data_IF_340421703796
#
_entry.id   IF_340421703796
#
_cell.length_a   1.000
_cell.length_b   1.000
_cell.length_c   1.000
_cell.angle_alpha   90.00
_cell.angle_beta   90.00
_cell.angle_gamma   90.00
#
_symmetry.space_group_name_H-M   'P 1'
#
loop_
_entity.id
_entity.type
_entity.pdbx_description
1 polymer ?
#
# COMPACT_ATOMS: atom_id res chain seq x y z
N UNK A 1 4.94 -1.01 28.77
CA UNK A 1 3.72 -1.76 29.21
C UNK A 1 3.23 -3.25 28.48
N UNK A 2 3.64 -4.17 28.32
CA UNK A 2 4.00 -5.30 27.52
C UNK A 2 2.36 -5.86 27.35
N UNK A 3 2.08 -6.38 26.26
CA UNK A 3 0.66 -6.71 25.84
C UNK A 3 1.24 -8.11 24.88
N UNK A 4 1.75 -9.37 25.30
CA UNK A 4 2.03 -10.50 25.11
C UNK A 4 0.89 -11.02 25.18
N UNK A 5 0.02 -11.23 24.25
CA UNK A 5 -1.35 -11.86 24.17
C UNK A 5 -1.34 -13.19 23.80
N UNK A 6 -1.75 -14.21 24.29
CA UNK A 6 -1.59 -15.48 24.56
C UNK A 6 -2.60 -15.69 24.14
N UNK A 7 -2.93 -15.92 22.53
CA UNK A 7 -4.49 -16.12 22.16
C UNK A 7 -4.59 -18.23 22.86
N UNK A 8 -5.31 -18.39 23.86
CA UNK A 8 -5.31 -19.58 24.24
C UNK A 8 -6.91 -19.48 23.22
N UNK A 9 -6.65 -20.56 22.00
CA UNK A 9 -7.99 -21.10 21.45
C UNK A 9 -8.21 -21.84 22.44
N UNK A 10 -10.04 -21.32 21.92
CA UNK A 10 -11.02 -22.23 23.17
C UNK A 10 -11.11 -23.72 22.31
N UNK A 11 -10.37 -23.93 20.95
CA UNK A 11 -10.37 -25.72 20.21
C UNK A 11 -8.85 -26.03 20.51
N UNK A 12 -7.96 -25.45 20.49
CA UNK A 12 -6.78 -26.12 20.64
C UNK A 12 -5.38 -25.92 22.03
N UNK A 13 -5.39 -27.05 22.73
CA UNK A 13 -4.12 -26.86 23.50
C UNK A 13 -3.11 -27.20 23.14
N UNK A 14 -2.69 -27.38 21.85
CA UNK A 14 -1.43 -27.52 21.18
C UNK A 14 -0.37 -27.09 21.03
N UNK A 15 -0.47 -25.90 20.20
CA UNK A 15 0.24 -24.87 19.63
C UNK A 15 0.22 -23.66 20.71
N UNK A 16 1.79 -23.16 21.14
CA UNK A 16 2.11 -21.62 21.46
C UNK A 16 2.39 -20.99 20.58
N UNK A 17 1.27 -20.36 20.36
CA UNK A 17 1.76 -19.06 19.30
C UNK A 17 1.80 -17.67 20.28
N UNK A 18 2.84 -16.68 19.89
CA UNK A 18 2.88 -15.51 20.03
C UNK A 18 2.71 -14.13 19.35
N UNK A 19 1.75 -13.90 19.27
CA UNK A 19 0.84 -12.74 18.29
C UNK A 19 2.13 -11.49 19.40
N UNK A 20 2.91 -10.65 18.73
CA UNK A 20 2.93 -9.40 18.92
C UNK A 20 2.32 -8.23 18.20
N UNK A 21 1.67 -7.56 18.78
CA UNK A 21 0.99 -6.38 18.50
C UNK A 21 1.84 -5.85 18.96
N UNK A 22 1.86 -4.46 17.93
CA UNK A 22 2.85 -3.26 17.93
C UNK A 22 1.31 -1.81 18.42
N UNK A 23 1.63 -1.32 19.40
CA UNK A 23 0.98 -0.46 20.22
C UNK A 23 0.72 0.83 19.65
N UNK A 24 0.98 1.00 18.38
CA UNK A 24 1.00 2.41 17.47
C UNK A 24 -0.25 2.08 16.32
N UNK A 25 -1.24 3.16 16.67
CA UNK A 25 -1.79 4.01 15.42
C UNK A 25 -0.89 4.44 14.58
N UNK A 26 -0.56 3.87 14.22
CA UNK A 26 -0.44 3.83 12.37
C UNK A 26 0.85 2.84 11.67
N UNK A 27 -0.04 2.47 10.29
CA UNK A 27 0.87 1.83 9.65
C UNK A 27 2.37 2.29 9.34
N UNK A 28 2.89 0.92 9.69
CA UNK A 28 4.65 0.48 9.10
C UNK A 28 4.57 -0.49 9.53
N UNK A 29 4.52 -1.38 8.48
CA UNK A 29 5.14 -2.93 8.55
C UNK A 29 6.74 -2.19 7.25
N UNK A 30 7.62 -2.96 7.89
CA UNK A 30 8.86 -2.62 6.79
C UNK A 30 8.51 -3.79 5.88
N UNK A 31 7.96 -3.89 4.41
CA UNK A 31 8.63 -4.60 3.52
C UNK A 31 9.50 -4.46 2.75
N UNK A 32 10.50 -5.65 3.16
CA UNK A 32 11.84 -5.14 3.05
C UNK A 32 11.50 -6.14 1.23
N UNK A 33 11.33 -5.17 0.25
CA UNK A 33 11.56 -5.18 -0.46
C UNK A 33 13.04 -5.27 -1.28
N UNK A 34 13.26 -6.80 -1.39
CA UNK A 34 14.56 -7.18 -1.94
C UNK A 34 14.70 -6.63 -3.18
N UNK A 35 15.54 -5.62 -3.56
CA UNK A 35 15.56 -4.34 -4.79
C UNK A 35 16.99 -5.39 -5.15
N UNK A 36 16.82 -6.38 -6.30
CA UNK A 36 17.71 -6.31 -7.28
C UNK A 36 18.41 -5.32 -7.65
N UNK A 37 19.54 -5.29 -7.33
CA UNK A 37 21.04 -4.51 -7.87
C UNK A 37 21.44 -2.98 -7.50
N UNK A 38 21.66 -2.35 -7.01
CA UNK A 38 22.17 -0.97 -6.82
C UNK A 38 23.12 -0.39 -5.97
N UNK A 39 24.34 -0.08 -5.59
CA UNK A 39 25.01 -0.25 -4.94
C UNK A 39 24.53 1.42 -4.02
N UNK A 40 24.57 1.96 -2.66
CA UNK A 40 24.26 3.07 -2.69
C UNK A 40 25.51 3.97 -2.01
N UNK A 41 26.53 4.95 -2.45
CA UNK A 41 27.25 5.25 -1.66
C UNK A 41 27.11 6.53 -0.37
N UNK A 42 27.48 6.92 0.53
CA UNK A 42 27.01 8.22 1.48
C UNK A 42 27.85 9.14 1.20
N UNK A 43 27.77 9.98 0.33
CA UNK A 43 28.43 11.37 0.69
C UNK A 43 27.21 12.23 1.06
N UNK A 44 27.64 12.93 2.09
CA UNK A 44 27.49 13.99 3.13
C UNK A 44 27.76 15.28 2.33
N UNK A 45 26.45 15.83 1.54
CA UNK A 45 26.60 17.04 1.39
C UNK A 45 26.04 18.54 2.10
N UNK A 46 27.19 18.95 2.55
CA UNK A 46 26.31 20.18 3.47
C UNK A 46 25.56 21.04 2.22
N UNK A 47 24.46 21.83 2.84
CA UNK A 47 24.12 22.90 1.76
C UNK A 47 24.71 24.25 2.49
N UNK A 48 24.59 25.47 1.61
CA UNK A 48 24.84 26.38 2.35
C UNK A 48 23.65 27.05 1.95
N UNK A 49 23.50 28.02 3.33
CA UNK A 49 22.14 29.15 3.17
C UNK A 49 22.45 30.13 2.13
N UNK A 50 21.29 30.98 1.91
CA UNK A 50 21.38 32.48 1.33
C UNK A 50 20.78 32.68 -0.49
N UNK A 51 20.00 33.07 -0.69
CA UNK A 51 19.34 34.67 -0.43
C UNK A 51 17.90 34.69 -0.97
N UNK A 52 16.95 35.39 -0.30
CA UNK A 52 15.96 35.69 -0.79
C UNK A 52 16.27 36.73 -2.24
N UNK A 53 16.33 36.17 -3.32
CA UNK A 53 15.86 36.54 -4.26
C UNK A 53 14.88 37.01 -5.57
N UNK A 54 14.13 37.83 -6.08
CA UNK A 54 13.16 38.30 -6.84
C UNK A 54 12.71 37.46 -7.90
N UNK A 55 11.38 36.96 -8.12
CA UNK A 55 10.78 36.43 -9.26
C UNK A 55 10.60 37.60 -10.53
N UNK A 56 11.58 37.32 -11.71
CA UNK A 56 11.66 37.99 -12.74
C UNK A 56 9.92 37.78 -13.25
N UNK A 57 9.36 38.96 -13.45
CA UNK A 57 7.81 38.48 -14.62
C UNK A 57 8.65 39.26 -15.65
N UNK A 58 8.54 37.36 -16.44
CA UNK A 58 8.79 37.48 -18.06
C UNK A 58 7.46 37.57 -18.71
N UNK A 59 7.50 38.70 -19.49
CA UNK A 59 6.74 38.72 -20.86
C UNK A 59 8.10 38.49 -22.03
N UNK A 60 8.21 37.61 -22.32
CA UNK A 60 8.90 37.44 -23.58
C UNK A 60 8.50 36.36 -24.85
N UNK A 61 7.86 37.22 -25.69
CA UNK A 61 7.52 36.39 -27.02
C UNK A 61 8.93 35.20 -27.74
N UNK A 62 8.96 34.22 -28.11
CA UNK A 62 9.96 33.80 -28.74
C UNK A 62 9.45 33.17 -29.69
N UNK A 63 8.73 33.44 -31.29
CA UNK A 63 8.99 32.59 -32.66
C UNK A 63 9.84 31.93 -32.93
N UNK A 64 10.35 30.69 -32.40
CA UNK A 64 11.14 29.95 -33.07
C UNK A 64 10.60 30.05 -34.67
N UNK A 65 11.22 29.85 -35.62
CA UNK A 65 10.83 29.88 -36.98
C UNK A 65 10.56 28.27 -37.25
N UNK A 66 9.33 28.25 -37.75
CA UNK A 66 8.59 26.42 -38.45
C UNK A 66 7.99 25.92 -37.52
N UNK A 67 7.00 26.54 -35.86
CA UNK A 67 6.78 25.97 -35.36
C UNK A 67 5.52 26.87 -35.16
N UNK A 68 3.67 26.62 -34.90
CA UNK A 68 3.38 27.83 -34.38
C UNK A 68 3.34 28.15 -32.87
N UNK A 69 3.74 29.11 -32.53
CA UNK A 69 3.85 29.74 -31.00
C UNK A 69 2.53 28.96 -30.53
N UNK A 70 3.39 28.42 -29.32
CA UNK A 70 1.67 28.15 -28.66
C UNK A 70 1.41 29.26 -27.67
N UNK A 71 0.14 29.64 -27.37
CA UNK A 71 -0.44 30.50 -26.88
C UNK A 71 -0.61 30.29 -25.52
N UNK A 72 -0.92 32.03 -24.98
CA UNK A 72 -0.69 31.85 -23.72
C UNK A 72 -2.44 30.91 -23.30
N UNK A 73 -2.74 31.16 -24.16
CA UNK A 73 -4.35 29.86 -23.67
C UNK A 73 -4.63 28.52 -23.51
N UNK A 74 -3.21 28.08 -24.49
CA UNK A 74 -2.58 26.79 -24.54
C UNK A 74 -1.54 26.15 -23.21
N UNK A 75 -0.82 27.26 -22.12
CA UNK A 75 -0.10 27.10 -21.02
C UNK A 75 -1.38 27.16 -20.22
N UNK A 76 -2.49 28.14 -20.09
CA UNK A 76 -3.54 28.26 -19.01
C UNK A 76 -4.18 27.04 -18.81
N UNK A 77 -4.37 26.25 -19.61
CA UNK A 77 -4.96 24.58 -20.05
C UNK A 77 -4.27 23.82 -19.24
N UNK A 78 -2.61 23.57 -19.70
CA UNK A 78 -1.76 22.96 -19.16
C UNK A 78 -1.67 23.15 -17.53
N UNK A 79 -1.24 24.57 -17.15
CA UNK A 79 -1.86 24.48 -16.09
C UNK A 79 -2.97 24.19 -15.24
N UNK A 80 -3.63 24.91 -15.47
CA UNK A 80 -5.43 23.77 -14.79
C UNK A 80 -5.22 22.32 -14.76
N UNK A 81 -4.95 21.77 -16.38
CA UNK A 81 -4.72 20.04 -16.23
C UNK A 81 -4.19 20.09 -14.72
N UNK A 82 -2.80 20.41 -14.80
CA UNK A 82 -1.72 19.90 -13.94
C UNK A 82 -2.00 20.56 -12.29
N UNK A 83 -3.00 21.40 -11.94
CA UNK A 83 -3.64 21.23 -10.91
C UNK A 83 -4.19 20.27 -10.50
N UNK A 84 -5.40 19.64 -11.07
CA UNK A 84 -6.66 19.17 -10.84
C UNK A 84 -5.89 17.94 -9.75
N UNK A 85 -6.73 17.97 -8.94
CA UNK A 85 -6.35 16.33 -7.79
C UNK A 85 -6.52 15.17 -8.65
N UNK A 86 -7.79 15.01 -9.12
CA UNK A 86 -7.03 14.01 -10.57
C UNK A 86 -6.74 14.39 -11.76
N UNK A 87 -5.77 14.33 -11.89
CA UNK A 87 -4.66 15.15 -13.30
C UNK A 87 -4.59 13.31 -14.59
N UNK A 88 -5.11 13.41 -14.95
CA UNK A 88 -4.97 12.51 -16.63
C UNK A 88 -3.85 12.82 -17.44
N UNK A 89 -3.48 13.99 -17.10
CA UNK A 89 -3.00 14.54 -18.11
C UNK A 89 -1.31 14.12 -18.52
N UNK A 90 -1.33 13.74 -19.98
CA UNK A 90 0.15 13.25 -20.46
C UNK A 90 0.40 14.14 -21.47
N UNK A 91 1.66 14.38 -21.21
CA UNK A 91 2.63 15.24 -22.96
C UNK A 91 2.31 14.66 -24.07
N UNK A 92 1.71 13.50 -24.42
CA UNK A 92 0.79 13.28 -25.56
C UNK A 92 -0.20 13.87 -25.84
N UNK A 93 -1.20 13.93 -24.73
CA UNK A 93 -2.30 14.54 -24.97
C UNK A 93 -2.20 16.14 -25.15
N UNK A 94 -1.34 16.80 -24.24
CA UNK A 94 -0.97 18.27 -25.08
C UNK A 94 -0.25 18.49 -26.97
N UNK A 95 0.20 17.11 -26.96
CA UNK A 95 0.70 17.13 -28.43
C UNK A 95 -0.30 16.84 -29.47
N UNK A 96 -1.48 16.21 -28.90
CA UNK A 96 -2.48 15.71 -29.72
C UNK A 96 -3.43 17.13 -29.61
N UNK A 97 -3.59 17.96 -28.74
CA UNK A 97 -3.98 19.05 -28.52
C UNK A 97 -4.14 19.57 -29.75
N UNK A 98 -2.77 20.78 -29.85
CA UNK A 98 -1.85 21.27 -30.02
C UNK A 98 -1.91 20.95 -31.76
N UNK A 99 -2.12 19.61 -31.92
CA UNK A 99 -2.47 19.06 -33.25
C UNK A 99 -3.83 19.47 -33.46
N UNK A 100 -5.39 19.54 -33.14
CA UNK A 100 -6.13 19.15 -33.00
C UNK A 100 -6.67 20.97 -33.37
N UNK A 101 -6.05 21.49 -32.54
CA UNK A 101 -6.63 23.15 -32.52
C UNK A 101 -5.91 23.69 -33.70
N UNK A 102 -4.45 23.39 -34.33
CA UNK A 102 -3.66 24.37 -35.71
C UNK A 102 -4.48 23.56 -36.81
N UNK A 103 -5.33 22.63 -36.94
CA UNK A 103 -5.94 22.47 -38.03
C UNK A 103 -7.65 23.13 -37.96
N UNK A 104 -8.26 23.26 -36.78
CA UNK A 104 -9.17 23.78 -36.44
C UNK A 104 -9.31 25.34 -36.67
N UNK A 105 -8.36 25.89 -36.01
CA UNK A 105 -8.02 27.50 -36.06
C UNK A 105 -7.57 27.97 -38.04
N UNK A 106 -6.43 26.96 -38.32
CA UNK A 106 -6.24 27.33 -40.12
C UNK A 106 -7.38 27.08 -40.76
N UNK A 107 -8.09 25.80 -40.45
CA UNK A 107 -9.73 25.78 -40.95
C UNK A 107 -8.94 24.87 -41.85
N UNK A 108 -7.89 23.78 -41.87
CA UNK A 108 -7.00 22.88 -42.65
C UNK A 108 -7.67 21.53 -42.44
N UNK A 109 -7.81 20.71 -43.58
CA UNK A 109 -7.72 19.09 -43.14
C UNK A 109 -6.66 18.19 -42.40
N UNK A 110 -6.47 17.65 -42.04
CA UNK A 110 -5.62 16.53 -41.62
C UNK A 110 -5.55 15.82 -42.02
N UNK A 111 -4.23 15.41 -43.00
CA UNK A 111 -4.17 14.53 -43.81
C UNK A 111 -2.85 13.50 -43.59
N UNK A 112 -1.88 14.10 -42.67
CA UNK A 112 -0.73 13.23 -42.59
C UNK A 112 -1.58 12.57 -41.15
N UNK A 113 -0.93 11.66 -40.48
CA UNK A 113 -0.55 10.85 -38.92
C UNK A 113 0.30 11.46 -38.27
N UNK A 114 1.45 12.12 -38.71
CA UNK A 114 2.22 12.84 -37.49
C UNK A 114 1.60 14.29 -37.09
N UNK A 115 1.98 14.32 -35.91
CA UNK A 115 1.68 15.65 -35.04
C UNK A 115 2.47 17.08 -35.44
N UNK A 116 1.83 18.40 -35.38
CA UNK A 116 2.52 19.38 -35.86
C UNK A 116 3.39 19.79 -35.00
N UNK A 117 3.06 18.89 -33.79
CA UNK A 117 4.63 19.14 -32.56
C UNK A 117 4.48 17.82 -32.06
N UNK A 118 5.67 17.94 -32.45
CA UNK A 118 6.00 16.50 -31.37
C UNK A 118 6.17 15.94 -29.59
N UNK A 119 5.92 14.85 -29.30
CA UNK A 119 5.49 14.78 -27.65
C UNK A 119 7.03 14.88 -27.01
N UNK A 120 8.55 15.25 -27.75
CA UNK A 120 9.51 15.45 -27.11
C UNK A 120 9.21 17.40 -27.03
N UNK A 121 9.12 17.97 -28.14
CA UNK A 121 8.91 19.51 -27.76
C UNK A 121 7.87 20.00 -26.89
N UNK A 122 6.77 19.30 -26.90
CA UNK A 122 5.87 19.43 -25.51
C UNK A 122 6.17 19.71 -24.48
N UNK A 123 7.16 18.50 -24.10
CA UNK A 123 7.62 18.27 -22.81
C UNK A 123 8.69 19.32 -22.37
N UNK A 124 9.68 19.86 -23.40
CA UNK A 124 10.59 20.89 -23.34
C UNK A 124 9.82 21.90 -22.75
N UNK A 125 8.75 22.04 -23.51
CA UNK A 125 7.55 23.50 -23.19
C UNK A 125 7.02 23.56 -21.93
N UNK A 126 6.50 22.42 -21.33
CA UNK A 126 6.53 22.43 -20.35
C UNK A 126 7.15 22.78 -19.09
N UNK A 127 8.24 22.25 -19.34
CA UNK A 127 9.57 22.78 -18.58
C UNK A 127 9.89 24.19 -18.27
N UNK A 128 9.52 24.54 -19.68
CA UNK A 128 10.09 26.34 -19.96
C UNK A 128 8.85 26.66 -19.26
N UNK A 129 7.81 26.14 -18.94
CA UNK A 129 6.65 26.78 -18.09
C UNK A 129 6.57 26.69 -16.69
N UNK A 130 8.17 25.79 -16.18
CA UNK A 130 8.01 25.82 -14.68
C UNK A 130 7.70 24.11 -14.51
N UNK A 131 7.34 23.58 -15.23
CA UNK A 131 6.73 21.96 -15.46
C UNK A 131 7.93 21.67 -14.79
N UNK A 132 7.41 20.39 -13.53
CA UNK A 132 8.28 19.14 -13.40
C UNK A 132 7.79 17.90 -13.22
N UNK A 133 8.41 17.02 -13.03
CA UNK A 133 7.41 15.82 -14.02
C UNK A 133 8.26 14.78 -12.50
N UNK A 134 7.80 14.68 -11.49
CA UNK A 134 7.96 14.85 -10.07
C UNK A 134 6.70 13.61 -9.59
N UNK A 135 8.03 12.72 -8.62
CA UNK A 135 7.14 11.28 -7.76
C UNK A 135 6.56 11.69 -6.86
N UNK A 136 5.24 11.03 -6.60
CA UNK A 136 3.83 11.41 -5.67
C UNK A 136 4.60 11.26 -4.79
N UNK A 137 5.96 12.36 -3.49
CA UNK A 137 6.51 11.92 -2.24
C UNK A 137 5.40 12.08 -1.20
N UNK A 138 4.40 12.69 -1.55
CA UNK A 138 3.61 13.32 -0.68
C UNK A 138 3.06 11.97 0.21
N UNK A 139 2.91 11.63 1.16
CA UNK A 139 2.39 10.35 1.66
C UNK A 139 1.46 11.10 2.93
N UNK A 140 -0.03 10.97 3.13
CA UNK A 140 -0.96 11.43 4.19
C UNK A 140 -0.09 11.26 5.20
N UNK A 141 0.44 9.87 5.65
CA UNK A 141 0.57 8.78 7.11
C UNK A 141 1.82 9.37 7.87
N UNK A 142 3.02 10.78 6.96
CA UNK A 142 4.21 11.12 8.04
C UNK A 142 3.68 12.00 9.45
N UNK A 143 2.57 12.21 9.65
CA UNK A 143 2.38 12.97 11.36
C UNK A 143 2.15 12.00 12.22
N UNK A 144 3.21 11.67 12.92
CA UNK A 144 3.41 11.27 13.94
C UNK A 144 4.54 9.98 14.50
N UNK A 145 4.87 9.54 13.06
CA UNK A 145 6.40 8.55 12.59
C UNK A 145 7.56 9.28 13.94
N UNK A 146 7.46 10.02 14.22
CA UNK A 146 8.55 10.78 14.85
C UNK A 146 8.22 11.40 16.40
N UNK A 147 7.14 11.02 17.02
CA UNK A 147 6.81 11.05 18.04
C UNK A 147 7.40 10.56 19.27
N UNK A 148 7.99 10.95 20.09
CA UNK A 148 8.84 10.33 21.29
C UNK A 148 8.47 8.92 21.33
N UNK A 149 7.36 8.54 22.21
CA UNK A 149 6.84 7.51 22.48
C UNK A 149 6.86 6.69 21.25
N UNK A 150 6.88 6.66 19.97
CA UNK A 150 6.64 5.81 19.20
C UNK A 150 8.17 5.75 18.66
N UNK A 151 9.14 6.70 18.40
CA UNK A 151 10.47 5.82 18.63
C UNK A 151 10.96 4.83 19.51
N UNK A 152 10.40 5.44 20.90
CA UNK A 152 10.63 4.39 21.79
C UNK A 152 10.12 3.04 21.67
N UNK A 153 8.77 2.95 21.15
CA UNK A 153 8.26 1.79 20.87
C UNK A 153 8.79 0.63 19.26
N UNK A 154 9.25 1.73 18.83
CA UNK A 154 10.06 1.38 17.41
C UNK A 154 11.25 0.54 17.64
N UNK A 155 12.28 1.44 18.57
CA UNK A 155 13.42 0.84 19.39
C UNK A 155 12.84 -0.58 20.07
N UNK A 156 12.06 -0.50 21.05
CA UNK A 156 11.92 -1.84 22.08
C UNK A 156 11.23 -2.82 20.91
N UNK A 157 10.82 -2.64 19.76
CA UNK A 157 10.52 -3.93 18.82
C UNK A 157 11.56 -4.33 18.36
N UNK A 158 12.75 -3.41 17.56
CA UNK A 158 13.85 -3.49 16.94
C UNK A 158 14.71 -4.28 17.98
N UNK A 159 14.88 -3.99 19.72
CA UNK A 159 15.63 -4.88 20.41
C UNK A 159 14.73 -6.29 20.46
N UNK A 160 13.53 -6.18 20.36
CA UNK A 160 13.12 -7.42 20.17
C UNK A 160 13.61 -8.86 19.10
N UNK A 161 13.98 -8.44 18.47
CA UNK A 161 14.09 -9.12 16.62
C UNK A 161 15.78 -9.39 16.65
N UNK A 162 16.45 -8.32 17.78
CA UNK A 162 18.08 -8.25 17.67
C UNK A 162 18.31 -9.25 18.63
N UNK A 163 17.69 -9.52 19.85
CA UNK A 163 17.98 -9.59 21.28
C UNK A 163 17.52 -11.25 20.64
N UNK A 164 16.90 -12.14 19.62
CA UNK A 164 16.25 -13.11 19.42
C UNK A 164 16.81 -13.56 17.88
N UNK A 165 17.92 -12.32 17.58
CA UNK A 165 18.49 -12.93 16.09
C UNK A 165 18.80 -14.29 16.06
N UNK A 166 19.15 -15.12 16.84
CA UNK A 166 19.83 -16.67 16.59
C UNK A 166 19.05 -17.69 16.98
N UNK A 167 17.69 -17.54 16.85
CA UNK A 167 16.38 -18.31 16.94
C UNK A 167 15.45 -18.10 15.25
N UNK A 168 15.74 -16.89 14.85
CA UNK A 168 15.60 -16.97 13.37
C UNK A 168 16.44 -17.31 12.19
N UNK A 169 15.92 -17.51 11.27
CA UNK A 169 16.50 -17.93 9.88
C UNK A 169 16.20 -16.40 9.29
N UNK A 170 17.64 -16.63 8.76
CA UNK A 170 18.22 -14.75 8.39
C UNK A 170 18.63 -15.30 6.53
N UNK A 171 18.66 -13.91 5.67
CA UNK A 171 19.10 -13.82 4.38
C UNK A 171 20.57 -13.73 4.60
N UNK A 172 21.59 -14.18 3.89
CA UNK A 172 23.22 -13.74 3.90
C UNK A 172 23.01 -12.73 2.81
N UNK A 173 23.04 -11.27 3.42
CA UNK A 173 22.84 -10.45 2.95
C UNK A 173 24.47 -9.67 1.85
N UNK A 174 25.10 -10.64 1.68
CA UNK A 174 26.28 -11.06 0.99
C UNK A 174 26.22 -11.90 -0.45
N UNK A 175 25.26 -13.21 -0.63
CA UNK A 175 24.33 -14.14 -0.99
C UNK A 175 22.99 -14.14 -1.26
N UNK A 176 22.50 -13.54 -1.41
CA UNK A 176 20.95 -12.96 -1.50
C UNK A 176 20.22 -14.35 -1.75
N UNK A 177 20.62 -15.57 -1.78
CA UNK A 177 20.54 -16.97 -1.79
C UNK A 177 20.85 -17.68 -1.14
N UNK A 178 21.36 -17.50 0.14
CA UNK A 178 21.92 -18.56 1.21
C UNK A 178 21.35 -17.96 2.59
N UNK A 179 20.48 -19.36 3.03
CA UNK A 179 19.79 -19.13 4.49
C UNK A 179 21.08 -19.23 5.29
N UNK A 180 20.64 -17.91 6.40
CA UNK A 180 21.80 -18.81 7.71
C UNK A 180 20.41 -19.34 8.44
N UNK A 181 21.40 -20.58 8.98
CA UNK A 181 20.27 -21.27 9.92
C UNK A 181 20.33 -20.30 11.64
N UNK A 182 19.31 -20.55 11.88
CA UNK A 182 19.10 -20.79 13.31
C UNK A 182 20.31 -21.61 14.56
N UNK A 183 20.97 -20.56 15.56
CA UNK A 183 21.69 -21.21 16.23
C UNK A 183 21.05 -21.59 17.52
N UNK A 184 19.78 -21.33 18.03
CA UNK A 184 19.59 -21.77 18.97
C UNK A 184 18.97 -22.97 19.19
N UNK A 185 18.49 -23.58 20.07
CA UNK A 185 17.65 -24.88 20.30
C UNK A 185 16.29 -24.96 20.01
N UNK A 186 15.37 -23.91 19.98
CA UNK A 186 14.10 -23.76 19.57
C UNK A 186 14.35 -22.81 18.35
N UNK A 187 14.24 -22.80 17.18
CA UNK A 187 14.03 -22.43 16.35
C UNK A 187 12.81 -21.68 16.10
N UNK A 188 12.65 -20.46 15.16
CA UNK A 188 11.25 -19.37 15.35
C UNK A 188 11.42 -19.08 13.97
N UNK A 189 9.86 -19.40 13.51
CA UNK A 189 9.09 -19.08 12.14
C UNK A 189 8.84 -18.11 12.12
N UNK A 190 8.65 -16.64 11.47
CA UNK A 190 8.81 -15.55 11.53
C UNK A 190 7.30 -15.56 10.30
N UNK A 191 6.15 -15.46 10.91
CA UNK A 191 5.10 -15.28 9.56
C UNK A 191 4.68 -13.79 9.76
N UNK A 192 5.13 -13.42 8.27
CA UNK A 192 4.37 -11.86 8.44
C UNK A 192 3.15 -11.51 7.08
N UNK A 193 2.10 -10.87 7.88
CA UNK A 193 0.90 -10.65 7.60
C UNK A 193 0.42 -9.46 7.55
N UNK A 194 0.10 -8.63 5.92
CA UNK A 194 -0.11 -7.46 5.33
C UNK A 194 -1.43 -7.82 4.68
N UNK A 195 -2.27 -6.99 4.23
CA UNK A 195 -3.35 -6.72 3.12
C UNK A 195 -3.38 -5.40 2.73
N UNK A 196 -2.67 -5.58 0.84
CA UNK A 196 -2.49 -5.07 -0.41
C UNK A 196 -4.13 -4.74 -1.08
N UNK A 197 -4.32 -3.63 -0.94
CA UNK A 197 -5.32 -3.09 -2.28
C UNK A 197 -4.61 -2.90 -3.48
N UNK A 198 -5.01 -3.37 -4.63
CA UNK A 198 -4.63 -3.42 -6.17
C UNK A 198 -6.12 -2.61 -6.66
N UNK A 199 -5.85 -1.46 -7.29
CA UNK A 199 -6.88 -0.76 -8.29
C UNK A 199 -6.65 -0.94 -9.65
N UNK A 200 -7.73 -0.91 -10.55
CA UNK A 200 -7.82 -0.27 -11.90
C UNK A 200 -7.59 0.91 -11.92
N UNK A 201 -6.89 1.65 -13.08
CA UNK A 201 -6.62 2.87 -13.13
C UNK A 201 -5.50 3.65 -12.03
N UNK A 202 -4.77 2.93 -11.49
CA UNK A 202 -3.63 3.37 -10.76
C UNK A 202 -2.77 4.81 -11.71
N UNK A 203 -3.01 5.62 -11.39
CA UNK A 203 -2.42 7.02 -11.50
C UNK A 203 -1.18 6.88 -11.88
N UNK A 204 -0.49 6.91 -12.63
CA UNK A 204 1.29 7.37 -13.15
C UNK A 204 1.85 7.46 -11.86
N UNK A 205 2.30 7.29 -11.10
CA UNK A 205 3.17 7.16 -9.73
C UNK A 205 4.02 9.03 -9.84
N UNK A 206 4.24 9.54 -10.99
CA UNK A 206 4.31 10.28 -11.33
C UNK A 206 3.57 11.44 -12.59
N UNK A 207 3.14 12.86 -12.20
CA UNK A 207 3.18 14.03 -12.42
C UNK A 207 3.66 14.91 -13.02
N UNK A 208 2.55 15.64 -13.71
CA UNK A 208 3.45 17.07 -14.20
C UNK A 208 2.53 17.87 -12.75
N UNK A 209 3.72 18.55 -12.46
CA UNK A 209 3.37 19.56 -11.35
C UNK A 209 3.76 21.05 -12.23
N UNK A 210 3.26 21.91 -12.18
CA UNK A 210 3.73 23.59 -12.37
C UNK A 210 2.94 24.23 -10.98
N UNK A 211 4.12 24.78 -10.38
CA UNK A 211 3.54 25.20 -9.30
C UNK A 211 4.00 24.52 -7.97
N UNK A 212 4.09 24.78 -6.75
CA UNK A 212 4.34 24.21 -5.51
C UNK A 212 2.90 23.79 -4.89
N UNK A 213 1.78 23.99 -5.46
CA UNK A 213 0.76 23.71 -4.84
C UNK A 213 -0.09 22.51 -5.47
N UNK A 214 0.52 21.84 -5.50
CA UNK A 214 0.49 20.07 -6.33
C UNK A 214 -0.79 19.59 -5.11
N UNK A 215 -2.22 19.53 -5.48
CA UNK A 215 -2.55 18.61 -4.15
C UNK A 215 -2.26 17.18 -4.10
N UNK A 216 -2.71 16.86 -2.70
CA UNK A 216 -2.75 15.58 -2.73
C UNK A 216 -3.20 14.72 -3.70
N UNK A 217 -2.29 13.59 -4.17
CA UNK A 217 -3.05 12.83 -4.97
C UNK A 217 -4.08 11.56 -4.62
N UNK A 218 -5.35 11.63 -5.42
CA UNK A 218 -6.03 10.82 -5.27
C UNK A 218 -5.57 9.42 -4.81
N UNK A 219 -6.03 8.80 -4.12
CA UNK A 219 -5.74 7.10 -4.04
C UNK A 219 -7.20 6.74 -5.16
N UNK A 220 -6.07 6.33 -6.32
CA UNK A 220 -6.68 5.54 -8.19
C UNK A 220 -7.90 5.58 -7.96
N UNK A 221 -8.60 5.73 -9.30
CA UNK A 221 -9.61 6.04 -9.28
C UNK A 221 -9.85 4.39 -10.29
N UNK A 222 -11.00 3.70 -9.69
CA UNK A 222 -11.21 2.42 -9.97
C UNK A 222 -11.67 1.31 -9.03
N UNK A 223 -12.06 0.47 -10.04
CA UNK A 223 -12.47 -1.30 -9.09
C UNK A 223 -11.33 -1.45 -8.18
N UNK A 224 -11.55 -1.51 -6.88
CA UNK A 224 -10.46 -2.73 -6.24
C UNK A 224 -10.32 -3.97 -6.10
N UNK A 225 -9.23 -4.36 -5.92
CA UNK A 225 -8.96 -5.65 -5.87
C UNK A 225 -8.03 -5.98 -4.40
N UNK A 226 -8.90 -6.52 -3.42
CA UNK A 226 -7.74 -6.74 -2.05
C UNK A 226 -7.71 -7.79 -1.85
N UNK A 227 -6.16 -8.28 -1.66
CA UNK A 227 -5.53 -9.43 -1.21
C UNK A 227 -4.69 -9.40 0.03
N UNK A 228 -5.18 -10.56 1.06
CA UNK A 228 -4.39 -10.55 2.10
C UNK A 228 -3.71 -11.71 2.13
N UNK A 229 -2.60 -11.92 2.52
CA UNK A 229 -1.41 -12.88 2.49
C UNK A 229 -0.33 -13.13 3.50
N UNK A 230 0.48 -14.40 3.69
CA UNK A 230 1.09 -14.33 4.81
C UNK A 230 2.18 -15.26 4.65
N UNK A 231 3.22 -14.33 4.09
CA UNK A 231 4.62 -14.04 4.08
C UNK A 231 5.64 -15.05 5.28
N UNK A 232 6.42 -16.18 4.56
CA UNK A 232 6.97 -16.64 5.80
C UNK A 232 8.95 -16.50 5.70
N UNK A 233 9.43 -16.70 6.28
CA UNK A 233 10.79 -16.34 6.77
C UNK A 233 11.17 -17.80 6.74
N UNK A 234 11.43 -18.42 5.95
CA UNK A 234 11.57 -19.80 6.11
C UNK A 234 12.59 -20.43 4.72
N UNK A 235 13.39 -21.41 4.76
CA UNK A 235 13.87 -21.69 3.65
C UNK A 235 13.26 -22.40 2.64
N UNK A 236 11.92 -23.19 3.19
CA UNK A 236 11.61 -24.22 2.41
C UNK A 236 10.33 -22.90 1.27
N UNK A 237 9.72 -22.15 1.78
CA UNK A 237 8.83 -21.41 0.93
C UNK A 237 8.68 -19.92 1.62
N UNK A 238 8.75 -19.25 0.74
CA UNK A 238 8.57 -17.23 0.96
C UNK A 238 6.94 -17.43 1.61
N UNK A 239 5.88 -18.42 1.54
CA UNK A 239 4.50 -18.28 1.52
C UNK A 239 3.87 -19.75 2.23
N UNK A 240 3.33 -19.18 3.63
CA UNK A 240 2.85 -20.13 3.89
C UNK A 240 1.86 -21.17 3.16
N UNK A 241 2.20 -22.78 3.11
CA UNK A 241 1.37 -23.18 1.94
C UNK A 241 1.74 -24.73 2.92
N UNK A 242 0.59 -25.34 2.52
CA UNK A 242 0.52 -27.10 3.04
C UNK A 242 0.94 -27.81 1.85
N UNK A 243 1.45 -28.74 1.38
CA UNK A 243 1.73 -29.67 0.57
C UNK A 243 0.57 -30.39 0.56
N UNK A 244 0.14 -31.27 -0.55
CA UNK A 244 -0.99 -32.00 -0.62
C UNK A 244 -1.53 -33.09 0.14
N UNK A 245 0.09 -33.48 0.82
CA UNK A 245 -0.48 -34.69 1.89
C UNK A 245 -0.93 -33.82 3.42
N UNK A 246 -0.21 -32.89 3.65
CA UNK A 246 -0.60 -32.25 5.03
C UNK A 246 -1.82 -31.05 4.75
N UNK A 247 -2.13 -31.20 3.38
CA UNK A 247 -3.79 -30.55 3.29
C UNK A 247 -5.13 -31.54 3.13
N UNK A 248 -4.75 -32.85 2.63
CA UNK A 248 -5.31 -33.52 3.18
C UNK A 248 -5.89 -34.00 4.30
N UNK A 249 -4.44 -34.11 5.13
CA UNK A 249 -4.36 -34.35 6.33
C UNK A 249 -5.41 -33.52 7.38
N UNK A 250 -4.83 -31.72 6.99
CA UNK A 250 -5.61 -31.03 7.33
C UNK A 250 -7.54 -30.94 7.25
N UNK A 251 -8.10 -31.06 6.06
CA UNK A 251 -9.07 -31.05 5.54
C UNK A 251 -9.83 -32.62 6.22
N UNK A 252 -9.30 -33.34 6.13
CA UNK A 252 -10.19 -34.34 7.40
C UNK A 252 -10.43 -34.27 8.58
N UNK A 253 -9.51 -33.17 9.07
CA UNK A 253 -9.81 -33.25 10.59
C UNK A 253 -10.63 -31.66 10.70
N UNK A 254 -10.25 -30.95 9.68
CA UNK A 254 -11.34 -30.12 9.46
C UNK A 254 -12.34 -29.00 8.01
N UNK A 255 -12.88 -30.00 8.10
CA UNK A 255 -14.09 -29.81 7.04
C UNK A 255 -14.20 -28.81 6.46
N UNK A 256 -14.36 -27.60 7.67
CA UNK A 256 -14.31 -26.42 6.81
C UNK A 256 -13.61 -25.75 5.74
N UNK A 257 -12.20 -26.39 6.04
CA UNK A 257 -11.34 -25.82 5.14
C UNK A 257 -12.00 -25.51 3.87
N UNK A 258 -12.76 -26.43 3.00
CA UNK A 258 -12.86 -26.85 2.03
C UNK A 258 -14.41 -25.68 1.32
N UNK A 259 -15.02 -25.49 2.74
CA UNK A 259 -16.08 -24.11 2.49
C UNK A 259 -16.24 -23.16 1.79
N UNK A 260 -16.98 -23.19 0.65
CA UNK A 260 -17.29 -21.74 -0.05
C UNK A 260 -17.44 -20.50 0.49
N UNK A 261 -16.39 -19.79 0.79
CA UNK A 261 -17.02 -18.24 1.64
C UNK A 261 -16.60 -17.58 0.48
N UNK A 262 -16.73 -15.91 0.83
CA UNK A 262 -17.32 -14.99 0.31
C UNK A 262 -15.54 -14.12 -0.39
N UNK A 263 -14.59 -14.99 0.15
CA UNK A 263 -13.07 -14.77 -0.57
C UNK A 263 -12.58 -15.92 -0.86
N UNK A 264 -11.75 -15.86 -2.06
CA UNK A 264 -11.01 -17.00 -2.57
C UNK A 264 -9.80 -16.90 -2.00
N UNK A 265 -9.82 -18.51 -1.45
CA UNK A 265 -8.15 -18.85 -0.85
C UNK A 265 -7.57 -19.55 -2.15
N UNK A 266 -6.42 -18.81 -2.07
CA UNK A 266 -4.78 -19.54 -2.27
C UNK A 266 -5.05 -20.95 -2.58
N UNK A 267 -4.63 -21.80 -3.18
CA UNK A 267 -5.04 -23.25 -3.08
C UNK A 267 -3.66 -23.66 -1.93
N UNK A 268 -4.22 -24.64 -1.02
CA UNK A 268 -3.19 -25.32 0.38
C UNK A 268 -2.78 -24.37 1.02
N UNK A 269 -3.65 -22.70 1.11
CA UNK A 269 -2.99 -21.39 1.81
C UNK A 269 -4.15 -21.28 2.22
N UNK A 270 -4.03 -19.97 3.54
CA UNK A 270 -4.27 -19.39 3.70
C UNK A 270 -4.53 -18.02 3.54
N UNK A 271 -3.81 -17.76 2.58
CA UNK A 271 -3.67 -16.56 1.71
C UNK A 271 -4.76 -16.56 0.69
N UNK A 272 -5.74 -14.77 0.81
CA UNK A 272 -7.04 -14.99 0.22
C UNK A 272 -6.96 -13.86 -0.95
N UNK A 273 -7.82 -13.74 -1.34
CA UNK A 273 -7.94 -12.19 -2.17
C UNK A 273 -9.93 -12.17 -2.21
N UNK A 274 -10.53 -10.98 -1.82
CA UNK A 274 -11.87 -10.69 -2.23
C UNK A 274 -12.18 -11.28 -3.73
N UNK A 275 -13.71 -11.73 -3.80
CA UNK A 275 -13.98 -11.98 -5.19
C UNK A 275 -14.43 -10.44 -6.16
N UNK A 276 -13.66 -10.37 -7.20
CA UNK A 276 -13.42 -9.47 -8.27
C UNK A 276 -15.49 -9.20 -8.63
N UNK A 277 -15.58 -7.90 -8.10
CA UNK A 277 -17.18 -7.07 -8.65
C UNK A 277 -17.93 -7.38 -7.28
N UNK A 278 -17.61 -7.92 -6.24
CA UNK A 278 -18.42 -7.69 -4.90
C UNK A 278 -17.64 -6.12 -4.33
N UNK A 279 -18.79 -5.35 -3.49
CA UNK A 279 -17.92 -4.56 -2.71
C UNK A 279 -17.67 -5.21 -1.05
N UNK A 280 -16.55 -6.60 -1.38
CA UNK A 280 -16.21 -7.09 -0.34
C UNK A 280 -15.00 -6.11 0.40
N UNK A 281 -14.77 -6.32 1.91
CA UNK A 281 -13.46 -5.66 2.28
C UNK A 281 -12.73 -7.04 3.16
N UNK A 282 -11.66 -6.72 3.37
CA UNK A 282 -11.30 -7.64 4.74
C UNK A 282 -11.99 -6.91 5.85
N UNK A 283 -13.34 -6.94 6.81
CA UNK A 283 -13.13 -6.81 8.06
C UNK A 283 -12.68 -7.36 9.02
N UNK A 284 -13.19 -7.70 10.24
CA UNK A 284 -12.50 -8.74 11.19
C UNK A 284 -12.81 -9.81 11.17
N UNK A 285 -13.80 -10.15 10.73
CA UNK A 285 -14.38 -11.32 10.65
C UNK A 285 -13.62 -12.42 9.52
N UNK A 286 -13.76 -11.54 8.14
CA UNK A 286 -12.67 -12.86 7.46
C UNK A 286 -11.49 -12.38 7.81
N UNK A 287 -10.85 -11.94 8.52
CA UNK A 287 -9.53 -11.72 9.15
C UNK A 287 -8.78 -12.87 10.20
N UNK A 288 -10.20 -12.85 11.24
CA UNK A 288 -10.47 -13.56 12.09
C UNK A 288 -10.64 -15.19 11.47
N UNK A 289 -11.06 -15.30 10.49
CA UNK A 289 -11.11 -16.60 9.66
C UNK A 289 -10.18 -16.72 9.43
N UNK A 290 -9.58 -15.75 8.53
CA UNK A 290 -8.00 -16.14 8.03
C UNK A 290 -6.90 -16.37 8.65
N UNK A 291 -7.22 -15.92 10.17
CA UNK A 291 -6.14 -16.38 10.94
C UNK A 291 -6.21 -17.70 11.58
N UNK A 292 -7.56 -17.85 12.01
CA UNK A 292 -8.24 -19.24 12.16
C UNK A 292 -7.85 -20.45 11.13
N UNK A 293 -8.39 -20.23 9.98
CA UNK A 293 -7.59 -21.34 8.79
C UNK A 293 -6.44 -21.16 8.75
N UNK A 294 -5.20 -20.34 9.33
CA UNK A 294 -3.80 -20.30 9.06
C UNK A 294 -3.32 -21.31 10.59
N UNK A 295 -3.97 -21.01 11.20
CA UNK A 295 -3.79 -21.45 13.00
C UNK A 295 -4.26 -23.43 12.68
N UNK A 296 -5.26 -23.31 11.61
CA UNK A 296 -5.89 -24.84 11.62
C UNK A 296 -4.47 -25.45 11.04
N UNK A 297 -4.21 -25.16 9.80
CA UNK A 297 -3.41 -25.82 8.87
C UNK A 297 -2.05 -25.71 9.28
N UNK A 298 -1.04 -24.70 10.26
CA UNK A 298 0.31 -25.01 10.91
C UNK A 298 0.20 -25.74 11.24
N UNK A 299 -0.89 -26.62 12.03
CA UNK A 299 -0.78 -28.26 12.90
C UNK A 299 -0.10 -29.04 11.79
N UNK A 300 -0.36 -29.02 10.74
CA UNK A 300 -0.11 -29.95 9.89
C UNK A 300 1.36 -29.73 9.16
N UNK A 301 1.82 -28.52 9.09
CA UNK A 301 3.34 -28.04 8.68
C UNK A 301 4.23 -28.64 9.24
N UNK A 302 4.81 -29.87 8.60
CA UNK A 302 5.70 -30.79 8.60
C UNK A 302 7.00 -30.01 9.17
N UNK A 303 7.33 -28.96 8.23
CA UNK A 303 8.88 -28.79 8.51
C UNK A 303 8.95 -27.61 10.01
N UNK A 304 7.60 -26.91 10.54
CA UNK A 304 7.62 -26.43 11.10
C UNK A 304 7.32 -26.83 12.60
N UNK A 305 7.04 -27.81 13.01
CA UNK A 305 6.80 -28.84 14.12
C UNK A 305 7.50 -29.17 15.47
N UNK A 306 9.02 -28.97 14.94
CA UNK A 306 9.78 -28.38 15.91
C UNK A 306 9.87 -26.45 16.38
N UNK A 307 9.22 -25.78 15.97
CA UNK A 307 9.67 -24.54 16.21
C UNK A 307 8.38 -23.64 16.87
N UNK A 308 8.65 -23.05 17.21
CA UNK A 308 7.95 -21.42 17.73
C UNK A 308 7.61 -20.84 16.79
N UNK A 309 6.05 -20.98 16.54
CA UNK A 309 6.35 -19.85 15.21
C UNK A 309 5.33 -18.17 15.98
N UNK A 310 6.08 -16.99 15.48
CA UNK A 310 5.52 -15.68 15.51
C UNK A 310 4.96 -15.15 14.35
N UNK A 311 4.01 -14.56 14.58
CA UNK A 311 3.19 -14.19 13.73
C UNK A 311 3.35 -12.32 13.86
N UNK A 312 3.70 -11.68 12.99
CA UNK A 312 3.92 -10.39 12.83
C UNK A 312 2.79 -9.36 11.99
N UNK A 313 1.51 -8.84 12.22
CA UNK A 313 1.13 -8.12 11.59
C UNK A 313 0.82 -6.43 12.21
N UNK A 314 0.63 -5.55 11.31
CA UNK A 314 0.25 -4.24 11.29
C UNK A 314 -0.57 -3.91 12.65
N UNK A 315 -0.97 -2.51 13.16
CA UNK A 315 -1.50 -2.51 14.39
C UNK A 315 -2.75 -2.01 13.65
N UNK A 316 -3.65 -2.49 12.12
CA UNK A 316 -4.78 -1.89 11.73
C UNK A 316 -5.48 -2.28 12.90
N UNK A 317 -6.66 -1.56 12.99
CA UNK A 317 -7.93 -1.94 13.59
C UNK A 317 -8.80 -3.48 13.59
N UNK A 318 -8.29 -3.90 12.32
CA UNK A 318 -8.57 -5.05 11.98
C UNK A 318 -7.91 -6.42 12.64
N UNK A 319 -6.75 -5.97 12.90
CA UNK A 319 -5.76 -6.45 13.86
C UNK A 319 -6.07 -6.93 15.48
N UNK A 320 -6.69 -5.78 15.79
CA UNK A 320 -6.85 -5.69 17.07
C UNK A 320 -8.12 -5.32 17.61
N UNK A 321 -8.99 -4.97 16.99
CA UNK A 321 -10.69 -5.14 17.64
C UNK A 321 -11.04 -6.49 18.51
N UNK A 322 -11.29 -6.48 19.57
CA UNK A 322 -12.31 -7.21 20.07
C UNK A 322 -13.51 -8.17 19.80
N UNK A 323 -14.35 -6.92 18.89
CA UNK A 323 -15.56 -6.56 19.16
C UNK A 323 -15.57 -5.39 18.04
N UNK A 324 -16.17 -5.08 16.76
CA UNK A 324 -16.59 -4.01 16.28
C UNK A 324 -17.81 -3.17 16.94
N UNK A 325 -17.46 -1.52 17.35
CA UNK A 325 -18.41 -1.00 17.47
C UNK A 325 -18.68 -0.03 16.03
N UNK A 326 -19.61 -0.05 15.48
CA UNK A 326 -20.12 1.38 14.65
C UNK A 326 -19.53 2.41 15.07
N UNK A 327 -19.52 2.93 16.13
CA UNK A 327 -18.88 4.14 16.59
C UNK A 327 -17.51 4.52 16.32
N UNK A 328 -16.84 2.96 16.26
CA UNK A 328 -15.01 3.31 15.85
C UNK A 328 -15.05 3.74 14.33
N UNK A 329 -15.50 3.06 13.33
CA UNK A 329 -15.45 3.87 12.06
C UNK A 329 -15.65 5.69 12.21
N UNK A 330 -14.48 6.17 11.66
CA UNK A 330 -14.65 8.09 12.05
C UNK A 330 -16.27 8.30 11.22
N UNK A 331 -16.91 8.05 10.92
CA UNK A 331 -18.49 8.27 10.75
C UNK A 331 -19.14 8.48 11.84
N UNK A 332 -18.49 9.33 12.51
CA UNK A 332 -19.72 9.77 13.68
C UNK A 332 -20.62 11.02 12.84
N UNK A 333 -21.58 11.47 12.86
CA UNK A 333 -22.19 12.55 12.71
C UNK A 333 -21.79 13.62 12.91
N UNK A 334 -21.28 14.70 11.66
CA UNK A 334 -20.90 15.70 11.52
C UNK A 334 -18.66 15.74 11.25
N UNK A 335 -18.25 14.77 11.79
CA UNK A 335 -16.75 14.95 11.33
C UNK A 335 -16.12 14.69 9.85
N UNK A 336 -17.08 13.26 9.44
CA UNK A 336 -16.38 13.10 8.35
C UNK A 336 -17.69 12.04 7.56
N UNK A 337 -18.92 12.20 8.35
CA UNK A 337 -19.87 11.52 7.63
C UNK A 337 -20.92 12.51 7.03
N UNK A 338 -21.45 12.64 6.18
CA UNK A 338 -22.34 13.72 5.03
C UNK A 338 -23.82 13.47 5.61
N UNK A 339 -24.43 12.33 6.39
CA UNK A 339 -25.17 11.78 7.25
C UNK A 339 -25.39 13.02 8.62
N UNK A 340 -26.49 13.48 9.04
CA UNK A 340 -26.78 13.74 10.18
C UNK A 340 -26.98 13.33 11.08
N UNK A 341 -27.44 11.98 10.77
CA UNK A 341 -28.48 11.31 11.99
C UNK A 341 -27.94 9.69 10.95
N UNK A 342 -27.82 8.35 11.92
CA UNK A 342 -27.75 7.32 11.29
C UNK A 342 -29.05 6.21 11.95
N UNK A 343 -29.80 6.16 11.31
CA UNK A 343 -30.94 5.29 12.02
C UNK A 343 -30.68 3.76 11.65
N UNK A 344 -30.35 3.15 12.65
CA UNK A 344 -30.73 1.65 12.27
C UNK A 344 -31.55 0.67 12.99
N UNK A 345 -31.97 -0.25 12.88
CA UNK A 345 -32.78 -1.19 13.78
C UNK A 345 -32.21 -2.32 14.28
N UNK A 346 -31.93 -2.52 15.61
CA UNK A 346 -31.41 -3.79 16.81
C UNK A 346 -31.88 -4.77 16.45
N UNK A 347 -31.84 -5.66 15.61
CA UNK A 347 -32.08 -7.10 15.54
C UNK A 347 -33.02 -7.79 16.67
N UNK A 348 -31.84 -7.28 17.58
CA UNK A 348 -32.09 -8.36 18.63
C UNK A 348 -33.52 -7.64 19.75
N UNK A 349 -33.93 -6.63 19.54
CA UNK A 349 -34.81 -5.61 19.98
C UNK A 349 -35.84 -4.88 19.44
N UNK A 350 -35.67 -5.33 18.57
CA UNK A 350 -36.70 -4.25 17.54
C UNK A 350 -37.09 -3.29 17.05
N UNK A 351 -35.59 -1.99 18.04
CA UNK A 351 -36.17 -0.99 18.61
C UNK A 351 -35.27 -0.09 17.18
N UNK A 352 -35.62 1.19 17.00
CA UNK A 352 -35.10 1.66 15.96
C UNK A 352 -34.16 2.96 16.70
N UNK A 353 -32.80 2.64 16.96
CA UNK A 353 -31.49 3.12 17.11
C UNK A 353 -31.57 4.47 16.29
N UNK A 354 -31.25 6.03 16.49
CA UNK A 354 -30.60 6.78 16.24
C UNK A 354 -29.65 7.41 16.98
N UNK A 355 -28.22 7.57 15.75
CA UNK A 355 -26.69 7.88 16.24
C UNK A 355 -26.58 9.15 15.39
#
# INVERSE_FOLDING_TARGET
>A
MRWVRTLRSRYCPSINGVLLLSKSRIVSCFIVAVRTTGKVYLNEVQYPSNDHEAIPTFVNSCTTEGHPAVDNTDTCRVLKECSKKASSFTVESLAKFLDDRFYEINGLQKTAQQLIRSIEMCRIDIRRWGGRNEANKNRPYFEGHERPDVQQHRKEFIDHFLSNKTEYYLLNDEEVSKWIQPTAPKPRVLICHDESTFRSGEVSARRWVIDDSAPFFSKGRGRSYMISDFLVIHPSSPYFQLSPAEWNQATQRYPKLLEEVDIIYEKFSASAAINIGSDLYMDNELILEQFERLFQMLQFKEEYKTHTIEVLVDNARTHTSKEFSVNDFGMKPGIRCPVQSIEYLDPATNQRISL
#
